data_IF_480200125439
#
_entry.id   IF_480200125439
#
_cell.length_a   1.000
_cell.length_b   1.000
_cell.length_c   1.000
_cell.angle_alpha   90.00
_cell.angle_beta   90.00
_cell.angle_gamma   90.00
#
_symmetry.space_group_name_H-M   'P 1'
#
loop_
_entity.id
_entity.type
_entity.pdbx_description
1 polymer ?
#
# COMPACT_ATOMS: atom_id res chain seq x y z
N UNK A 1 10.77 -14.36 17.35
CA UNK A 1 11.33 -13.38 17.60
C UNK A 1 11.92 -12.31 16.87
N UNK A 2 12.44 -12.85 15.82
CA UNK A 2 13.00 -12.26 14.40
C UNK A 2 11.86 -11.27 13.62
N UNK A 3 10.91 -12.71 12.90
CA UNK A 3 9.97 -12.09 12.04
C UNK A 3 9.44 -11.11 12.02
N UNK A 4 8.86 -10.62 13.93
CA UNK A 4 8.32 -10.04 14.00
C UNK A 4 8.75 -8.08 14.27
N UNK A 5 9.86 -8.72 14.04
CA UNK A 5 11.07 -7.04 14.29
C UNK A 5 11.37 -6.77 12.31
N UNK A 6 11.17 -7.84 11.68
CA UNK A 6 11.72 -7.33 10.68
C UNK A 6 10.19 -7.40 10.02
N UNK A 7 9.00 -7.40 10.06
CA UNK A 7 7.95 -7.12 9.90
C UNK A 7 7.62 -5.90 10.31
N UNK A 8 7.67 -5.34 10.98
CA UNK A 8 7.66 -3.95 12.01
C UNK A 8 8.30 -2.96 11.20
N UNK A 9 9.74 -3.28 10.82
CA UNK A 9 10.90 -2.80 9.83
C UNK A 9 10.23 -2.37 9.01
N UNK A 10 10.14 -3.20 8.26
CA UNK A 10 9.14 -3.30 6.53
C UNK A 10 7.95 -2.71 6.67
N UNK A 11 6.73 -2.80 7.65
CA UNK A 11 5.44 -2.13 7.74
C UNK A 11 6.03 -0.14 7.97
N UNK A 12 6.99 0.25 8.93
CA UNK A 12 7.09 1.49 9.37
C UNK A 12 7.78 2.12 8.45
N UNK A 13 8.83 1.36 7.31
CA UNK A 13 9.31 1.98 6.41
C UNK A 13 8.66 2.15 5.35
N UNK A 14 7.88 1.31 5.01
CA UNK A 14 6.64 1.34 3.73
C UNK A 14 5.39 2.85 4.31
N UNK A 15 5.32 2.90 5.24
CA UNK A 15 4.48 4.48 5.83
C UNK A 15 5.50 4.78 5.93
N UNK A 16 6.40 5.67 6.68
CA UNK A 16 7.29 6.60 6.07
C UNK A 16 7.64 7.23 5.02
N UNK A 17 7.82 6.51 4.19
CA UNK A 17 8.26 6.56 2.53
C UNK A 17 7.01 6.83 1.89
N UNK A 18 5.51 6.42 2.25
CA UNK A 18 4.17 7.05 1.59
C UNK A 18 4.31 8.25 2.17
N UNK A 19 4.33 8.17 3.41
CA UNK A 19 4.16 9.86 4.02
C UNK A 19 5.05 10.74 4.00
N UNK A 20 6.34 10.57 3.81
CA UNK A 20 7.41 11.28 2.85
C UNK A 20 7.48 11.93 1.57
N UNK A 21 6.43 10.65 0.78
CA UNK A 21 5.97 11.38 -0.83
C UNK A 21 4.95 12.17 -0.76
N UNK A 22 3.73 11.71 0.21
CA UNK A 22 2.46 12.54 0.43
C UNK A 22 2.76 13.93 0.84
N UNK A 23 3.48 14.11 1.73
CA UNK A 23 3.71 15.19 2.42
C UNK A 23 4.92 16.69 1.41
N UNK A 24 6.08 15.44 0.73
CA UNK A 24 6.52 16.41 -0.49
C UNK A 24 5.57 17.15 -1.88
N UNK A 25 3.89 16.03 -2.05
CA UNK A 25 3.39 16.16 -2.48
C UNK A 25 2.16 17.97 -2.44
N UNK A 26 2.54 18.26 -0.96
CA UNK A 26 2.05 19.12 -0.37
C UNK A 26 0.79 18.93 0.25
N UNK A 27 0.51 17.46 0.45
CA UNK A 27 -0.61 16.89 1.18
C UNK A 27 -0.81 17.48 2.96
N UNK A 28 -1.57 17.74 3.25
CA UNK A 28 -1.70 17.95 4.94
C UNK A 28 -1.36 16.59 5.46
N UNK A 29 -0.95 17.20 6.82
CA UNK A 29 -0.42 15.84 7.38
C UNK A 29 -1.30 14.49 7.92
N UNK A 30 -2.47 15.08 8.46
CA UNK A 30 -3.65 13.75 8.66
C UNK A 30 -3.98 13.11 7.15
N UNK A 31 -4.26 14.04 6.04
CA UNK A 31 -4.45 13.21 5.14
C UNK A 31 -3.61 11.99 4.35
N UNK A 32 -2.19 12.57 4.46
CA UNK A 32 -1.13 12.20 4.31
C UNK A 32 -1.39 10.72 4.98
N UNK A 33 -1.43 10.82 6.78
CA UNK A 33 -1.69 9.73 7.45
C UNK A 33 -2.74 8.76 7.01
N UNK A 34 -4.00 9.09 6.93
CA UNK A 34 -4.77 8.90 6.40
C UNK A 34 -5.22 7.83 5.14
N UNK A 35 -3.89 8.41 4.43
CA UNK A 35 -4.05 7.74 2.49
C UNK A 35 -2.76 6.78 2.64
N UNK A 36 -1.57 6.86 3.76
CA UNK A 36 -0.98 6.04 4.04
C UNK A 36 -1.09 4.67 4.88
N UNK A 37 -2.13 4.73 6.03
CA UNK A 37 -2.85 3.56 6.36
C UNK A 37 -3.86 3.00 5.46
N UNK A 38 -4.99 3.55 4.37
CA UNK A 38 -5.58 3.30 3.51
C UNK A 38 -5.77 3.32 1.71
N UNK A 39 -4.49 2.50 1.61
CA UNK A 39 -3.71 2.51 0.77
C UNK A 39 -5.08 2.37 -0.75
N UNK A 40 -6.12 1.99 -0.63
CA UNK A 40 -7.22 1.47 -1.66
C UNK A 40 -8.39 2.72 -1.76
N UNK A 41 -7.82 4.02 -0.74
CA UNK A 41 -8.13 5.20 -1.07
C UNK A 41 -7.49 6.02 -2.37
N UNK A 42 -6.19 5.28 -2.25
CA UNK A 42 -5.55 6.85 -2.97
C UNK A 42 -5.02 6.26 -4.79
N UNK A 43 -5.34 4.73 -4.96
CA UNK A 43 -5.03 4.17 -5.36
C UNK A 43 -6.34 4.19 -6.85
N UNK A 44 -5.17 4.90 -8.08
CA UNK A 44 -6.01 5.28 -9.26
C UNK A 44 -6.79 4.26 -9.92
N UNK A 45 -7.85 4.34 -10.95
CA UNK A 45 -8.89 3.66 -11.41
C UNK A 45 -8.08 2.41 -12.04
N UNK A 46 -7.03 2.95 -12.44
CA UNK A 46 -6.20 2.10 -13.47
C UNK A 46 -5.56 0.80 -12.67
N UNK A 47 -4.63 1.46 -11.40
CA UNK A 47 -4.26 0.55 -10.00
C UNK A 47 -5.08 -0.63 -9.76
N UNK A 48 -6.26 0.08 -9.49
CA UNK A 48 -7.71 -0.96 -8.89
C UNK A 48 -7.68 -2.06 -9.90
N UNK A 49 -7.99 -1.57 -11.38
CA UNK A 49 -8.11 -2.70 -12.55
C UNK A 49 -6.88 -3.60 -12.84
N UNK A 50 -5.68 -3.15 -12.43
CA UNK A 50 -4.91 -4.27 -12.50
C UNK A 50 -4.67 -4.86 -11.56
N UNK A 51 -4.57 -4.66 -10.13
CA UNK A 51 -4.71 -5.54 -8.99
C UNK A 51 -5.95 -6.26 -9.04
N UNK A 52 -7.22 -5.81 -9.20
CA UNK A 52 -8.01 -7.01 -9.62
C UNK A 52 -7.99 -8.18 -10.87
N UNK A 53 -7.32 -7.66 -11.63
CA UNK A 53 -6.94 -8.50 -12.63
C UNK A 53 -6.05 -9.60 -12.29
N UNK A 54 -5.15 -9.27 -11.58
CA UNK A 54 -4.03 -9.89 -11.04
C UNK A 54 -4.50 -10.77 -9.90
N UNK A 55 -5.52 -10.63 -8.69
CA UNK A 55 -5.75 -11.35 -8.05
C UNK A 55 -6.89 -12.48 -8.61
N UNK A 56 -7.79 -12.07 -9.79
CA UNK A 56 -8.55 -13.18 -11.04
C UNK A 56 -7.82 -14.20 -11.46
N UNK A 57 -6.05 -13.74 -11.89
CA UNK A 57 -5.11 -14.64 -12.62
C UNK A 57 -4.88 -15.72 -11.61
N UNK A 58 -4.38 -15.01 -10.32
CA UNK A 58 -4.04 -15.91 -9.21
C UNK A 58 -4.97 -16.90 -8.58
N UNK A 59 -5.98 -16.42 -8.88
CA UNK A 59 -6.83 -17.43 -7.88
C UNK A 59 -7.48 -18.58 -9.29
N UNK A 60 -7.18 -18.23 -10.06
CA UNK A 60 -7.67 -19.21 -11.83
C UNK A 60 -6.24 -19.89 -11.76
N UNK A 61 -5.23 -19.53 -11.30
CA UNK A 61 -3.60 -20.32 -11.14
C UNK A 61 -3.88 -21.05 -10.25
N UNK A 62 -4.08 -21.01 -9.21
CA UNK A 62 -3.98 -21.27 -7.77
C UNK A 62 -5.27 -23.01 -7.83
N UNK A 63 -6.08 -22.44 -9.03
CA UNK A 63 -7.46 -24.17 -9.04
C UNK A 63 -6.42 -24.81 -9.82
N UNK A 64 -5.26 -24.58 -10.93
CA UNK A 64 -5.24 -25.17 -11.39
C UNK A 64 -3.61 -26.33 -10.84
#
# INVERSE_FOLDING_TARGET
MKIIGVSLLLLGSVVSLSLGIDLFQGTNVLQALYNALSPFRVMEVAELFVLFSLLFFAESLYLF
#
